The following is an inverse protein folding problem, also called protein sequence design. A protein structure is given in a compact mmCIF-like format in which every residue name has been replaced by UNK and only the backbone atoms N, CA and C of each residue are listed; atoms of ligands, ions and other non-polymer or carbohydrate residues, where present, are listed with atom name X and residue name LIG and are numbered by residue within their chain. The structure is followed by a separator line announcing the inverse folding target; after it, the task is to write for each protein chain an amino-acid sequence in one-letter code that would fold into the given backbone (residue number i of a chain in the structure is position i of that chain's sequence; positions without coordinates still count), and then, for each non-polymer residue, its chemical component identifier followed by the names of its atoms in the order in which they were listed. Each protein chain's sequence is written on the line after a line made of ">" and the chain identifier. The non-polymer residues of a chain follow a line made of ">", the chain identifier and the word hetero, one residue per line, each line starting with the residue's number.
data_IF_079549848130
#
_entry.id   IF_079549848130
#
_cell.length_a   1.000
_cell.length_b   1.000
_cell.length_c   1.000
_cell.angle_alpha   90.00
_cell.angle_beta   90.00
_cell.angle_gamma   90.00
#
_symmetry.space_group_name_H-M   'P 1'
#
loop_
_entity.id
_entity.type
_entity.pdbx_description
1 polymer ?
#
# COMPACT_ATOMS: atom_id res chain seq x y z
N UNK A 1 8.32 2.49 8.51
CA UNK A 1 7.24 2.17 7.81
C UNK A 1 7.52 0.44 7.44
N UNK A 2 7.05 -0.65 7.18
CA UNK A 2 6.93 -2.17 6.75
C UNK A 2 5.67 -2.71 6.34
N UNK A 3 5.76 -2.67 5.12
CA UNK A 3 4.51 -3.77 4.47
C UNK A 3 4.63 -5.45 4.77
N UNK A 4 3.78 -6.00 4.94
CA UNK A 4 3.07 -7.31 5.28
C UNK A 4 2.17 -7.76 3.84
N UNK A 5 2.89 -8.87 3.31
CA UNK A 5 1.85 -9.22 2.71
C UNK A 5 1.65 -10.87 2.89
N UNK A 6 0.45 -11.54 2.88
CA UNK A 6 -0.27 -12.96 3.15
C UNK A 6 -1.51 -13.59 2.62
N UNK A 7 -0.94 -14.42 2.35
CA UNK A 7 -2.18 -15.20 1.43
C UNK A 7 -3.33 -15.65 2.75
N UNK A 8 -4.04 -15.71 2.24
CA UNK A 8 -5.40 -16.15 3.43
C UNK A 8 -6.32 -16.97 2.79
N UNK A 9 -7.04 -17.99 3.16
CA UNK A 9 -8.66 -18.85 3.19
C UNK A 9 -8.12 -19.67 2.18
N UNK A 10 -9.19 -20.39 2.08
CA UNK A 10 -9.37 -21.73 1.21
C UNK A 10 -9.39 -21.06 -0.65
N UNK A 11 -9.37 -19.61 -0.84
CA UNK A 11 -9.41 -19.11 -1.90
C UNK A 11 -8.15 -18.35 -2.32
N UNK A 12 -7.32 -18.78 -1.21
CA UNK A 12 -6.18 -18.37 -2.13
C UNK A 12 -6.01 -17.04 -1.96
N UNK A 13 -6.72 -16.11 -1.77
CA UNK A 13 -6.41 -14.42 -2.07
C UNK A 13 -5.39 -14.13 -1.22
N UNK A 14 -5.18 -12.61 -1.38
CA UNK A 14 -4.08 -12.12 -0.64
C UNK A 14 -4.48 -10.50 0.00
N UNK A 15 -3.73 -10.51 0.91
CA UNK A 15 -4.44 -8.96 2.06
C UNK A 15 -2.36 -8.74 2.16
N UNK A 16 -2.66 -7.20 2.19
CA UNK A 16 -1.66 -6.50 2.78
C UNK A 16 -1.74 -5.65 4.12
N UNK A 17 -0.70 -5.67 4.55
CA UNK A 17 -0.59 -4.83 5.72
C UNK A 17 0.19 -3.55 6.10
N UNK A 18 0.23 -2.24 6.58
CA UNK A 18 1.39 -1.36 6.18
C UNK A 18 1.58 -0.93 7.68
N UNK A 19 2.17 -1.23 8.35
CA UNK A 19 2.91 -0.83 9.85
C UNK A 19 3.37 0.27 10.07
N UNK A 20 3.42 1.02 10.89
CA UNK A 20 4.08 2.43 11.21
C UNK A 20 5.21 1.92 12.37
N UNK A 21 6.27 2.99 11.97
CA UNK A 21 7.80 2.79 13.11
C UNK A 21 7.02 2.19 14.83
N UNK A 22 5.50 2.44 14.95
CA UNK A 22 5.53 1.89 16.31
C UNK A 22 4.77 0.65 16.50
N UNK A 23 4.76 -0.28 15.18
CA UNK A 23 4.14 -1.46 15.00
C UNK A 23 2.83 -1.17 14.76
N UNK A 24 2.26 -0.36 14.90
CA UNK A 24 0.25 -0.15 14.89
C UNK A 24 0.40 -0.26 13.14
N UNK A 25 -1.01 -1.11 12.83
CA UNK A 25 -1.59 -1.34 12.03
C UNK A 25 -2.07 0.32 11.30
N UNK A 26 -2.00 0.84 10.31
CA UNK A 26 -1.87 2.19 9.86
C UNK A 26 -2.67 2.36 8.70
N UNK A 27 -2.93 0.89 7.49
CA UNK A 27 -3.81 0.44 6.93
C UNK A 27 -3.70 -0.88 6.23
N UNK A 28 -5.04 -1.82 5.84
CA UNK A 28 -4.58 -2.82 5.54
C UNK A 28 -5.91 -2.89 4.51
N UNK A 29 -5.48 -3.63 3.56
CA UNK A 29 -6.69 -4.10 2.48
C UNK A 29 -6.55 -6.05 2.32
N UNK A 30 -7.27 -6.15 1.61
CA UNK A 30 -7.81 -7.65 1.28
C UNK A 30 -8.66 -8.27 0.31
N UNK A 31 -8.49 -9.64 -0.79
CA UNK A 31 -9.38 -9.56 -1.21
C UNK A 31 -8.59 -9.61 -2.49
N UNK A 32 -7.52 -9.74 -2.72
CA UNK A 32 -6.99 -9.29 -4.52
C UNK A 32 -6.25 -11.04 -4.53
N UNK A 33 -6.32 -11.53 -6.09
CA UNK A 33 -6.55 -12.40 -6.35
C UNK A 33 -4.97 -13.27 -6.48
N UNK A 34 -4.45 -11.64 -6.72
CA UNK A 34 -2.33 -12.00 -6.91
C UNK A 34 -2.15 -11.16 -5.96
N UNK A 35 -0.02 -11.49 -5.54
CA UNK A 35 0.30 -10.90 -4.71
C UNK A 35 1.08 -9.24 -5.55
N UNK A 36 1.20 -9.15 -6.45
CA UNK A 36 1.57 -8.28 -7.29
C UNK A 36 -0.24 -7.09 -7.57
N UNK A 37 -1.41 -7.43 -7.46
CA UNK A 37 -2.48 -6.16 -7.29
C UNK A 37 -2.61 -6.21 -5.59
N UNK A 38 -1.93 -6.92 -4.41
CA UNK A 38 -1.77 -6.37 -3.35
C UNK A 38 -0.66 -5.22 -3.29
N UNK A 39 0.29 -5.87 -3.70
CA UNK A 39 2.02 -4.82 -3.98
C UNK A 39 1.21 -3.39 -4.50
N UNK A 40 0.84 -3.49 -6.13
CA UNK A 40 0.25 -2.35 -6.40
C UNK A 40 -0.43 -1.45 -5.81
N UNK A 41 -1.24 -2.02 -5.20
CA UNK A 41 -2.26 -0.90 -4.28
C UNK A 41 -1.47 -0.13 -3.06
N UNK A 42 -0.87 -0.95 -2.28
CA UNK A 42 0.07 -0.46 -1.51
C UNK A 42 0.71 -0.01 -1.71
N UNK A 43 1.47 0.37 -2.84
CA UNK A 43 2.15 1.07 -3.33
C UNK A 43 1.57 2.84 -3.69
N UNK A 44 0.60 2.54 -4.27
CA UNK A 44 -0.09 3.90 -4.63
C UNK A 44 -0.59 4.05 -2.95
N UNK A 45 -0.84 3.25 -2.24
CA UNK A 45 -0.95 4.16 -1.09
C UNK A 45 -0.02 4.60 -0.01
N UNK A 46 1.25 4.00 -0.14
CA UNK A 46 2.18 4.63 0.33
C UNK A 46 2.90 5.85 -0.42
N UNK A 47 2.24 6.00 -1.46
CA UNK A 47 2.69 6.89 -2.26
C UNK A 47 2.09 8.11 -2.03
N UNK A 48 0.51 7.92 -1.85
CA UNK A 48 -0.25 9.00 -1.21
C UNK A 48 -0.59 9.17 -0.06
N UNK A 49 0.29 8.50 1.22
CA UNK A 49 0.73 8.58 2.64
C UNK A 49 1.78 9.72 2.37
N UNK A 50 2.68 9.45 1.58
CA UNK A 50 3.91 10.10 1.34
C UNK A 50 3.82 11.72 0.74
N UNK A 51 3.01 11.57 0.14
CA UNK A 51 2.26 12.40 -0.58
C UNK A 51 0.84 13.15 -0.25
N UNK A 52 1.20 13.21 1.28
CA UNK A 52 -0.13 13.88 1.86
C UNK A 52 0.29 15.53 2.34
N UNK A 53 1.01 15.73 2.14
CA UNK A 53 1.32 16.84 1.35
C UNK A 53 1.45 17.20 0.13
N UNK A 54 0.42 17.38 -0.25
CA UNK A 54 -0.28 17.99 -1.04
C UNK A 54 0.81 17.71 -2.78
N UNK A 55 -0.31 16.82 -3.27
CA UNK A 55 0.43 16.46 -4.73
C UNK A 55 -0.53 18.06 -6.04
N UNK A 56 -0.08 18.90 -5.60
CA UNK A 56 -0.52 19.70 -6.85
C UNK A 56 -0.32 19.13 -8.39
N UNK A 57 -1.46 19.10 -8.51
CA UNK A 57 -1.74 18.74 -9.95
C UNK A 57 -0.63 19.21 -11.24
N UNK A 58 0.11 19.89 -11.11
CA UNK A 58 0.82 20.38 -11.77
C UNK A 58 2.18 20.51 -11.72
N UNK A 59 2.68 19.20 -10.50
CA UNK A 59 4.06 18.98 -10.53
C UNK A 59 4.42 18.06 -11.93
N UNK A 60 5.26 18.11 -12.09
CA UNK A 60 5.87 17.49 -13.75
C UNK A 60 7.02 16.53 -12.94
N UNK A 61 7.06 15.57 -13.73
CA UNK A 61 7.87 14.62 -13.69
C UNK A 61 9.60 14.53 -12.94
N UNK A 62 9.70 15.00 -13.49
CA UNK A 62 10.75 16.19 -13.38
C UNK A 62 11.21 16.16 -11.84
N UNK A 63 10.28 17.03 -11.46
CA UNK A 63 10.21 17.22 -9.65
C UNK A 63 10.11 16.91 -8.96
N UNK A 64 10.15 15.16 -8.84
CA UNK A 64 9.88 14.07 -7.97
C UNK A 64 11.55 13.16 -7.94
#
# INVERSE_FOLDING_TARGET
>A
MAISYRQRGKKKLWDYRVFDSNKKVIASNSGFKTKKEAESEALYLEMKLKNGTIIDRNITLYQL
#
